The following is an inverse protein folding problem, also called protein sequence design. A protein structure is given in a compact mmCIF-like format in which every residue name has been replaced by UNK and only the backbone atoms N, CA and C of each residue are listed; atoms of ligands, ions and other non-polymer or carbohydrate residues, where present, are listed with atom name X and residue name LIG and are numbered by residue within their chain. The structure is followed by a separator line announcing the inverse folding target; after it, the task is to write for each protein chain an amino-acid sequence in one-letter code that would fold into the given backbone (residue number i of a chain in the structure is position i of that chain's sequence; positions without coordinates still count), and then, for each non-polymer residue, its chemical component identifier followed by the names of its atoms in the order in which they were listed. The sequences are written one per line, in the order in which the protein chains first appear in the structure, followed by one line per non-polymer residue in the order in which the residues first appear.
data_IF_635746807667
#
_entry.id   IF_635746807667
#
_cell.length_a   1.000
_cell.length_b   1.000
_cell.length_c   1.000
_cell.angle_alpha   90.00
_cell.angle_beta   90.00
_cell.angle_gamma   90.00
#
_symmetry.space_group_name_H-M   'P 1'
#
loop_
_entity.id
_entity.type
_entity.pdbx_description
1 polymer ?
#
# COMPACT_ATOMS: atom_id res chain seq x y z
N UNK A 1 7.49 -11.98 -2.29
CA UNK A 1 7.68 -10.56 -1.70
C UNK A 1 6.06 -10.71 -1.52
N UNK A 2 6.30 -10.22 0.14
CA UNK A 2 4.86 -9.71 0.52
C UNK A 2 4.47 -7.89 0.63
N UNK A 3 3.96 -7.76 -0.05
CA UNK A 3 3.46 -6.41 -0.41
C UNK A 3 1.80 -6.10 0.11
N UNK A 4 1.67 -4.84 1.10
CA UNK A 4 0.57 -4.89 2.11
C UNK A 4 -0.07 -3.42 1.66
N UNK A 5 -1.01 -3.13 1.51
CA UNK A 5 -1.90 -2.14 1.12
C UNK A 5 -2.16 -1.58 2.46
N UNK A 6 -2.12 -0.30 3.84
CA UNK A 6 -2.77 -0.07 4.48
C UNK A 6 -3.25 1.19 4.12
N UNK A 7 -4.41 0.98 4.01
CA UNK A 7 -5.59 2.21 3.62
C UNK A 7 -6.68 2.24 4.63
N UNK A 8 -7.23 3.66 4.34
CA UNK A 8 -8.73 3.53 5.47
C UNK A 8 -10.05 2.88 4.04
N UNK A 9 -10.78 2.57 4.89
CA UNK A 9 -12.28 2.14 4.32
C UNK A 9 -12.43 2.41 3.11
N UNK A 10 -12.77 4.20 3.18
CA UNK A 10 -13.03 5.09 2.44
C UNK A 10 -12.18 5.57 1.10
N UNK A 11 -10.85 4.66 1.03
CA UNK A 11 -9.37 5.30 0.35
C UNK A 11 -9.80 5.39 -0.94
N UNK A 12 -10.01 5.97 -1.75
CA UNK A 12 -10.54 6.32 -3.77
C UNK A 12 -9.59 5.89 -4.30
N UNK A 13 -8.16 5.82 -3.86
CA UNK A 13 -6.87 5.45 -4.26
C UNK A 13 -6.71 4.26 -4.68
N UNK A 14 -7.73 3.15 -3.62
CA UNK A 14 -7.24 1.50 -3.13
C UNK A 14 -7.62 0.72 -4.54
N UNK A 15 -8.64 1.59 -5.60
CA UNK A 15 -9.11 0.46 -6.81
C UNK A 15 -7.66 0.23 -7.63
N UNK A 16 -7.39 1.68 -7.75
CA UNK A 16 -6.49 1.93 -9.00
C UNK A 16 -5.13 1.31 -8.54
N UNK A 17 -5.11 1.29 -7.42
CA UNK A 17 -3.10 0.61 -6.75
C UNK A 17 -3.30 -1.34 -6.74
N UNK A 18 -4.87 -1.20 -6.72
CA UNK A 18 -5.21 -3.20 -7.11
C UNK A 18 -4.83 -3.00 -8.23
N UNK A 19 -5.25 -1.96 -8.91
CA UNK A 19 -5.30 -2.74 -10.43
C UNK A 19 -3.84 -2.63 -11.00
N UNK A 20 -3.14 -1.71 -9.97
CA UNK A 20 -1.90 -1.99 -11.23
C UNK A 20 -0.41 -2.80 -10.55
N UNK A 21 -0.91 -3.17 -9.26
CA UNK A 21 -0.54 -4.40 -8.43
C UNK A 21 -1.16 -5.83 -9.27
N UNK A 22 -2.33 -5.99 -9.72
CA UNK A 22 -2.51 -7.61 -10.35
C UNK A 22 -1.92 -7.22 -12.16
N UNK A 23 -2.18 -5.96 -12.77
CA UNK A 23 -1.09 -5.55 -13.65
C UNK A 23 0.04 -6.09 -14.33
N UNK A 24 0.55 -5.84 -12.82
CA UNK A 24 2.46 -6.02 -12.61
C UNK A 24 2.15 -7.72 -12.17
N UNK A 25 1.12 -8.81 -11.89
CA UNK A 25 1.12 -9.59 -11.42
C UNK A 25 1.74 -10.36 -10.04
N UNK A 26 1.74 -9.32 -8.89
CA UNK A 26 1.93 -8.86 -7.60
C UNK A 26 0.98 -9.36 -6.84
N UNK A 27 1.40 -10.60 -6.22
CA UNK A 27 0.32 -10.68 -4.75
C UNK A 27 0.69 -9.75 -3.53
N UNK A 28 -0.68 -8.92 -3.15
CA UNK A 28 -0.88 -8.01 -2.01
C UNK A 28 -1.83 -8.42 -0.92
N UNK A 29 -1.86 -7.81 0.07
CA UNK A 29 -3.05 -8.16 1.19
C UNK A 29 -3.51 -7.06 1.44
N UNK A 30 -4.90 -6.54 1.90
CA UNK A 30 -5.19 -4.96 2.18
C UNK A 30 -5.46 -5.42 3.77
N UNK A 31 -4.45 -4.39 4.73
CA UNK A 31 -5.38 -3.93 5.66
C UNK A 31 -6.04 -2.82 5.92
N UNK A 32 -7.00 -2.75 7.05
CA UNK A 32 -7.51 -1.07 7.26
C UNK A 32 -6.71 -0.46 8.19
N UNK A 33 -6.53 0.86 8.19
CA UNK A 33 -5.85 1.55 9.53
C UNK A 33 -6.77 1.61 10.78
N UNK A 34 -8.23 1.50 10.24
CA UNK A 34 -9.12 1.54 11.26
C UNK A 34 -9.43 0.37 12.27
N UNK A 35 -8.85 -0.74 11.64
CA UNK A 35 -8.56 -2.10 12.25
C UNK A 35 -7.29 -2.44 12.66
N UNK A 36 -6.43 -1.71 12.42
CA UNK A 36 -4.77 -1.71 13.04
C UNK A 36 -4.05 -0.75 13.43
N UNK A 37 -4.63 -0.21 14.79
CA UNK A 37 -4.52 1.20 15.18
C UNK A 37 -2.46 0.25 15.84
N UNK A 38 -1.72 -0.33 16.56
CA UNK A 38 -0.84 -0.94 16.51
C UNK A 38 0.39 -0.47 15.35
N UNK A 39 0.00 -1.17 14.19
CA UNK A 39 0.41 -0.94 12.86
C UNK A 39 0.39 0.51 12.69
N UNK A 40 -0.60 1.13 12.51
CA UNK A 40 -0.51 3.07 12.27
C UNK A 40 0.81 3.67 13.54
N UNK A 41 0.49 3.30 14.85
CA UNK A 41 1.46 3.90 15.85
C UNK A 41 3.02 3.24 15.60
N UNK A 42 3.30 2.20 15.24
CA UNK A 42 4.68 1.73 15.28
C UNK A 42 4.95 2.10 13.70
N UNK A 43 4.21 2.59 12.95
CA UNK A 43 5.24 3.25 11.63
C UNK A 43 4.74 4.88 11.60
N UNK A 44 4.33 5.58 12.55
CA UNK A 44 3.77 6.73 12.52
C UNK A 44 2.86 6.91 11.68
N UNK A 45 2.10 5.95 11.11
CA UNK A 45 1.15 6.30 9.62
C UNK A 45 0.39 7.34 10.07
N UNK A 46 -0.15 8.73 9.54
CA UNK A 46 -0.40 9.81 9.57
C UNK A 46 -2.04 10.06 8.14
N UNK A 47 -1.47 9.50 7.49
CA UNK A 47 -2.93 9.63 5.83
C UNK A 47 -2.98 8.13 5.12
N UNK A 48 -3.53 8.25 4.22
CA UNK A 48 -3.53 6.59 3.46
C UNK A 48 -3.51 7.25 1.96
N UNK A 49 -2.82 6.25 1.01
CA UNK A 49 -2.43 5.27 1.41
C UNK A 49 -0.72 4.83 1.45
N UNK A 50 -0.73 3.75 2.48
CA UNK A 50 0.87 3.45 2.39
C UNK A 50 0.32 1.79 2.02
N UNK A 51 1.94 1.62 1.18
CA UNK A 51 2.45 0.32 1.13
C UNK A 51 3.92 -0.14 1.84
N UNK A 52 3.66 -1.42 2.54
CA UNK A 52 4.35 -2.00 2.83
C UNK A 52 4.94 -2.81 2.80
N UNK A 53 6.43 -3.62 2.66
CA UNK A 53 6.92 -4.47 1.67
C UNK A 53 7.71 -5.10 2.36
N UNK A 54 7.46 -6.55 3.04
CA UNK A 54 8.14 -7.42 3.64
C UNK A 54 8.19 -6.63 5.59
N UNK A 55 6.98 -5.84 5.63
CA UNK A 55 6.91 -5.36 7.15
C UNK A 55 7.58 -3.96 6.83
N UNK A 56 8.35 -3.52 5.80
CA UNK A 56 8.56 -2.20 5.57
C UNK A 56 7.76 -1.25 4.78
N UNK A 57 7.87 0.22 5.78
CA UNK A 57 6.94 1.33 5.11
C UNK A 57 7.98 1.81 3.74
N UNK A 58 7.54 1.24 2.20
CA UNK A 58 8.19 2.65 1.55
C UNK A 58 7.30 3.27 0.62
N UNK A 59 6.27 3.08 0.62
CA UNK A 59 5.18 4.39 0.19
C UNK A 59 4.13 4.72 1.40
N UNK A 60 4.69 6.30 1.73
CA UNK A 60 3.92 6.71 2.86
C UNK A 60 2.24 7.45 1.78
N UNK A 61 3.02 8.31 0.87
CA UNK A 61 1.95 8.88 0.10
C UNK A 61 1.53 8.16 -0.90
N UNK A 62 0.25 8.79 -1.96
CA UNK A 62 -0.04 8.29 -2.83
C UNK A 62 1.08 7.52 -4.09
N UNK A 63 1.00 6.51 -4.24
CA UNK A 63 2.37 6.32 -5.10
C UNK A 63 1.67 6.43 -6.95
N UNK A 64 2.62 7.15 -7.55
CA UNK A 64 2.02 7.21 -8.76
C UNK A 64 2.07 5.98 -9.85
N UNK A 65 1.46 5.26 -11.29
CA UNK A 65 1.51 4.34 -11.42
C UNK A 65 2.51 3.96 -12.13
N UNK A 66 3.40 5.04 -12.02
CA UNK A 66 4.90 5.03 -13.17
C UNK A 66 5.60 4.37 -11.59
N UNK A 67 5.99 4.89 -10.67
CA UNK A 67 6.68 4.73 -9.75
C UNK A 67 6.35 2.97 -9.21
N UNK A 68 5.10 2.64 -8.86
CA UNK A 68 4.84 1.32 -8.68
C UNK A 68 4.91 0.72 -9.34
N UNK A 69 4.87 0.41 -11.59
CA UNK A 69 5.53 -0.37 -12.22
C UNK A 69 7.14 0.15 -12.22
N UNK A 70 7.70 1.12 -12.23
CA UNK A 70 9.44 1.25 -11.83
C UNK A 70 10.09 0.13 -10.35
N UNK A 71 9.05 0.17 -10.25
CA UNK A 71 9.96 -0.15 -8.51
C UNK A 71 9.45 -1.77 -8.25
N UNK A 72 8.58 -2.16 -9.63
CA UNK A 72 8.06 -3.95 -9.49
C UNK A 72 8.38 -4.07 -10.56
N UNK A 73 8.44 -3.59 -11.21
CA UNK A 73 9.02 -4.36 -12.92
C UNK A 73 10.06 -3.47 -13.62
N UNK A 74 10.90 -2.62 -12.98
CA UNK A 74 12.20 -1.97 -12.75
C UNK A 74 13.28 -2.87 -12.41
#
# INVERSE_FOLDING_TARGET
MHVQLLVTHTDSCLPNIKRELDDAGINYCVDYIEENPELVASHNIRHSPNILINGSLIFRDRPSKGELRTFFLG
#
